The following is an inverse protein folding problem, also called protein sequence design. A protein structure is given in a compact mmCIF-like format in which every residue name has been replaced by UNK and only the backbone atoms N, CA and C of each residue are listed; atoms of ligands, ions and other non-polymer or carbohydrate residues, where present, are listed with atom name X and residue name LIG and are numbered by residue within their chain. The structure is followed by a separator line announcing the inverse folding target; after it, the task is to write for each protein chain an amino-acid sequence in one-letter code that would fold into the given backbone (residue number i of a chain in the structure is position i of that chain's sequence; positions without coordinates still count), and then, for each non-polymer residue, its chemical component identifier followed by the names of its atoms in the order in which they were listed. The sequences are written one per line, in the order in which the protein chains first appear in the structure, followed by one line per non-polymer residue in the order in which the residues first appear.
data_IF_855087164344
#
_entry.id   IF_855087164344
#
_cell.length_a   1.000
_cell.length_b   1.000
_cell.length_c   1.000
_cell.angle_alpha   90.00
_cell.angle_beta   90.00
_cell.angle_gamma   90.00
#
_symmetry.space_group_name_H-M   'P 1'
#
loop_
_entity.id
_entity.type
_entity.pdbx_description
1 polymer ?
#
# COMPACT_ATOMS: atom_id res chain seq x y z
N UNK A 1 13.20 -2.23 5.81
CA UNK A 1 11.46 -1.96 4.38
C UNK A 1 10.62 -2.45 5.62
N UNK A 2 9.65 -1.91 5.63
CA UNK A 2 8.14 -2.92 6.03
C UNK A 2 7.81 -3.34 4.99
N UNK A 3 7.50 -4.72 5.65
CA UNK A 3 6.01 -5.48 4.53
C UNK A 3 5.12 -5.51 4.97
N UNK A 4 4.31 -4.99 3.97
CA UNK A 4 2.40 -4.68 4.32
C UNK A 4 1.84 -6.23 3.86
N UNK A 5 1.30 -6.51 5.04
CA UNK A 5 0.57 -7.87 4.94
C UNK A 5 -1.10 -7.75 5.14
N UNK A 6 -2.18 -8.18 4.19
CA UNK A 6 -3.70 -8.19 4.37
C UNK A 6 -3.85 -8.43 5.70
N UNK A 7 -4.13 -7.22 6.81
CA UNK A 7 -4.22 -7.17 8.20
C UNK A 7 -3.97 -6.40 9.20
N UNK A 8 -4.30 -6.10 10.52
CA UNK A 8 -3.63 -4.67 11.30
C UNK A 8 -2.30 -5.06 11.99
N UNK A 9 -1.54 -5.89 11.12
CA UNK A 9 -0.06 -6.56 11.47
C UNK A 9 0.87 -5.76 10.55
N UNK A 10 2.27 -5.44 10.98
CA UNK A 10 2.99 -5.10 10.57
C UNK A 10 4.17 -6.11 10.16
N UNK A 11 5.21 -6.48 9.69
CA UNK A 11 5.97 -7.27 9.57
C UNK A 11 7.93 -6.16 9.02
N UNK A 12 8.89 -6.87 9.69
CA UNK A 12 9.83 -6.17 8.76
C UNK A 12 10.63 -7.20 8.82
N UNK A 13 11.32 -6.91 7.05
CA UNK A 13 12.44 -7.45 7.08
C UNK A 13 13.34 -8.26 7.77
N UNK A 14 14.10 -9.21 7.62
CA UNK A 14 15.14 -9.90 8.56
C UNK A 14 16.48 -9.32 8.19
N UNK A 15 16.86 -7.95 7.25
CA UNK A 15 18.34 -8.00 7.24
C UNK A 15 17.95 -6.31 8.69
N UNK A 16 16.68 -6.18 8.18
CA UNK A 16 16.42 -5.10 9.45
C UNK A 16 15.78 -5.74 10.96
N UNK A 17 15.55 -6.50 11.07
CA UNK A 17 15.52 -6.74 11.94
C UNK A 17 16.90 -7.03 12.65
N UNK A 18 17.89 -7.82 11.73
CA UNK A 18 19.01 -8.12 12.04
C UNK A 18 19.88 -6.53 12.53
N UNK A 19 19.70 -5.73 12.32
CA UNK A 19 20.32 -4.45 12.67
C UNK A 19 19.44 -3.93 14.14
N UNK A 20 18.41 -4.48 14.22
CA UNK A 20 17.66 -3.70 15.36
C UNK A 20 17.62 -4.39 16.45
N UNK A 21 17.97 -5.95 16.41
CA UNK A 21 18.22 -6.44 17.35
C UNK A 21 20.27 -6.82 17.55
N UNK A 22 20.66 -6.15 16.71
CA UNK A 22 22.38 -6.09 16.85
C UNK A 22 22.90 -6.99 16.73
N UNK A 23 22.50 -7.94 15.83
CA UNK A 23 22.66 -9.48 15.82
C UNK A 23 23.02 -9.80 14.49
N UNK A 24 23.62 -11.18 14.06
CA UNK A 24 23.69 -11.74 12.79
C UNK A 24 22.90 -12.58 12.42
N UNK A 25 22.85 -13.44 10.99
CA UNK A 25 21.88 -13.77 10.30
C UNK A 25 21.38 -15.20 11.12
N UNK A 26 22.86 -15.32 12.31
CA UNK A 26 23.04 -16.90 13.19
C UNK A 26 22.48 -16.48 14.09
N UNK A 27 22.50 -15.51 14.96
CA UNK A 27 22.14 -15.24 16.29
C UNK A 27 20.84 -15.49 16.10
N UNK A 28 20.09 -14.46 14.78
CA UNK A 28 18.50 -14.46 14.80
C UNK A 28 18.04 -16.61 14.26
N UNK A 29 18.89 -16.94 13.73
CA UNK A 29 18.46 -18.40 13.47
C UNK A 29 18.56 -18.92 14.56
N UNK A 30 19.53 -19.19 15.38
CA UNK A 30 19.51 -20.01 16.49
C UNK A 30 18.41 -19.69 17.64
N UNK A 31 18.22 -17.65 17.81
CA UNK A 31 16.40 -18.56 18.38
C UNK A 31 15.43 -18.43 18.04
N UNK A 32 15.53 -18.92 16.53
CA UNK A 32 13.87 -19.05 15.97
C UNK A 32 14.59 -20.90 16.05
N UNK A 33 15.27 -21.69 16.22
CA UNK A 33 15.77 -22.89 16.57
C UNK A 33 15.13 -23.04 17.81
N UNK A 34 15.69 -22.07 18.87
CA UNK A 34 15.16 -22.45 20.34
C UNK A 34 13.99 -22.25 20.79
N UNK A 35 13.31 -21.29 20.07
CA UNK A 35 11.70 -20.94 20.54
C UNK A 35 10.93 -21.92 19.46
N UNK A 36 11.43 -22.71 18.51
CA UNK A 36 10.08 -24.29 17.78
C UNK A 36 10.66 -25.32 18.93
N UNK A 37 11.88 -25.29 19.24
CA UNK A 37 12.23 -26.88 20.26
C UNK A 37 11.40 -26.06 21.51
N UNK A 38 11.13 -25.53 21.98
CA UNK A 38 10.59 -25.15 23.63
C UNK A 38 9.35 -25.81 23.09
N UNK A 39 8.64 -25.37 21.85
CA UNK A 39 6.98 -25.84 22.15
C UNK A 39 6.84 -27.29 22.19
N UNK A 40 8.12 -27.94 22.18
CA UNK A 40 7.97 -29.36 22.54
C UNK A 40 7.75 -29.99 23.98
N UNK A 41 8.46 -28.32 24.76
CA UNK A 41 8.70 -29.14 26.02
C UNK A 41 8.08 -28.51 27.03
N UNK A 42 6.87 -26.74 27.10
CA UNK A 42 7.08 -26.08 28.00
C UNK A 42 5.84 -25.94 27.70
N UNK A 43 4.78 -25.61 26.72
CA UNK A 43 3.36 -25.56 26.44
C UNK A 43 3.42 -23.93 25.91
N UNK A 44 4.58 -23.30 25.57
CA UNK A 44 4.74 -22.19 25.66
C UNK A 44 4.65 -21.58 23.58
N UNK A 45 3.38 -20.76 23.30
CA UNK A 45 3.67 -20.38 22.15
C UNK A 45 4.18 -20.27 21.31
N UNK A 46 4.38 -21.39 19.94
CA UNK A 46 5.78 -21.01 19.26
C UNK A 46 5.46 -20.06 18.24
N UNK A 47 6.29 -20.37 17.72
CA UNK A 47 6.18 -19.42 16.29
C UNK A 47 5.58 -19.86 14.90
N UNK A 48 4.14 -18.81 15.16
CA UNK A 48 3.46 -19.12 14.02
C UNK A 48 3.16 -18.23 12.77
N UNK A 49 2.85 -18.82 11.40
CA UNK A 49 2.95 -18.21 10.15
C UNK A 49 1.71 -16.99 10.22
N UNK A 50 2.27 -16.18 9.88
CA UNK A 50 0.97 -14.68 10.07
C UNK A 50 1.00 -14.00 11.23
N UNK A 51 1.51 -14.91 12.09
CA UNK A 51 1.24 -14.14 14.03
C UNK A 51 2.24 -13.45 14.37
N UNK A 52 3.66 -14.47 14.41
CA UNK A 52 4.81 -14.04 14.63
C UNK A 52 6.23 -13.83 13.09
N UNK A 53 5.38 -14.56 12.31
CA UNK A 53 6.45 -13.96 10.61
C UNK A 53 5.74 -14.40 9.70
N UNK A 54 6.06 -14.49 8.62
CA UNK A 54 5.13 -14.05 6.88
C UNK A 54 6.51 -14.39 6.27
N UNK A 55 6.50 -15.28 5.50
CA UNK A 55 7.54 -15.31 4.25
C UNK A 55 7.03 -13.86 2.84
N UNK A 56 8.52 -13.43 2.61
CA UNK A 56 8.34 -12.25 1.62
C UNK A 56 8.93 -13.36 0.09
N UNK A 57 8.58 -12.18 -0.79
CA UNK A 57 8.09 -13.40 -2.39
C UNK A 57 9.52 -13.53 -2.06
N UNK A 58 10.45 -13.75 -1.76
CA UNK A 58 12.12 -14.27 -2.00
C UNK A 58 12.15 -15.89 -0.89
N UNK A 59 11.03 -16.09 0.11
CA UNK A 59 11.24 -17.19 0.90
C UNK A 59 11.59 -16.63 2.41
N UNK A 60 12.10 -15.33 2.84
CA UNK A 60 12.44 -15.21 3.80
C UNK A 60 11.66 -14.65 4.78
N UNK A 61 12.31 -14.90 5.93
CA UNK A 61 10.93 -14.49 6.72
C UNK A 61 11.06 -13.18 7.59
N UNK A 62 10.04 -11.99 7.32
CA UNK A 62 9.54 -11.12 7.64
C UNK A 62 8.87 -11.39 9.02
N UNK A 63 9.45 -10.50 9.83
CA UNK A 63 9.00 -10.30 11.55
C UNK A 63 7.77 -9.51 12.20
N UNK A 64 6.88 -9.96 12.70
CA UNK A 64 5.72 -9.00 13.16
C UNK A 64 6.41 -8.36 14.71
N UNK A 65 5.64 -7.44 15.27
CA UNK A 65 5.72 -7.19 16.32
C UNK A 65 5.95 -8.30 17.24
N UNK A 66 5.30 -9.39 17.29
CA UNK A 66 5.13 -10.61 18.30
C UNK A 66 6.74 -11.55 18.03
N UNK A 67 6.53 -11.48 16.62
CA UNK A 67 7.97 -12.37 16.73
C UNK A 67 8.89 -11.73 16.90
N UNK A 68 9.57 -10.60 16.71
CA UNK A 68 10.61 -9.57 17.28
C UNK A 68 10.47 -9.97 18.72
N UNK A 69 9.49 -9.46 19.04
CA UNK A 69 9.41 -9.67 21.07
C UNK A 69 9.55 -10.98 21.37
N UNK A 70 9.09 -12.17 20.93
CA UNK A 70 9.63 -13.36 20.91
C UNK A 70 10.78 -14.01 20.75
N UNK A 71 11.87 -13.23 19.70
CA UNK A 71 13.58 -13.16 19.41
C UNK A 71 13.92 -12.48 20.66
N UNK A 72 13.44 -11.39 20.84
CA UNK A 72 14.21 -10.50 21.87
C UNK A 72 14.39 -10.77 23.06
N UNK A 73 13.07 -11.84 23.52
CA UNK A 73 13.20 -12.49 24.75
C UNK A 73 13.83 -13.53 24.89
N UNK A 74 13.96 -14.49 24.20
CA UNK A 74 14.65 -15.89 23.95
C UNK A 74 15.73 -14.96 23.96
N UNK A 75 16.23 -13.93 23.36
CA UNK A 75 18.03 -13.58 23.43
C UNK A 75 18.58 -12.98 24.74
N UNK A 76 17.07 -12.91 25.72
CA UNK A 76 17.36 -11.38 26.66
C UNK A 76 18.01 -12.96 27.83
N UNK A 77 17.16 -14.28 28.07
CA UNK A 77 17.02 -15.31 28.61
C UNK A 77 18.75 -16.24 28.24
N UNK A 78 19.14 -15.79 26.70
CA UNK A 78 20.64 -16.59 26.21
C UNK A 78 21.76 -16.39 27.45
N UNK A 79 22.34 -17.06 28.32
CA UNK A 79 23.07 -16.51 28.94
C UNK A 79 25.04 -16.66 27.88
N UNK A 80 24.69 -17.06 27.21
CA UNK A 80 25.91 -16.81 26.05
C UNK A 80 26.05 -15.80 25.14
N UNK A 81 25.05 -14.17 25.40
CA UNK A 81 25.15 -13.56 24.69
C UNK A 81 25.46 -12.32 26.07
N UNK A 82 26.38 -11.08 25.68
CA UNK A 82 27.21 -10.40 26.61
C UNK A 82 26.05 -9.50 27.15
N UNK A 83 26.52 -8.61 28.52
CA UNK A 83 25.63 -7.95 29.68
C UNK A 83 24.72 -6.87 28.62
N UNK A 84 26.01 -6.31 27.39
CA UNK A 84 25.48 -5.08 27.08
C UNK A 84 24.25 -5.43 25.93
N UNK A 85 24.45 -6.52 25.52
CA UNK A 85 23.28 -7.11 24.11
C UNK A 85 22.62 -7.25 24.92
N UNK A 86 22.31 -8.12 26.00
CA UNK A 86 20.66 -8.49 26.77
C UNK A 86 19.99 -7.23 27.23
N UNK A 87 20.65 -6.20 27.63
CA UNK A 87 20.14 -4.61 28.55
C UNK A 87 20.08 -3.81 26.78
N UNK A 88 20.38 -3.60 25.49
CA UNK A 88 20.48 -3.57 24.51
C UNK A 88 18.39 -4.46 24.24
N UNK A 89 18.79 -5.59 24.26
CA UNK A 89 17.17 -6.05 22.95
C UNK A 89 16.53 -6.30 24.50
N UNK A 90 16.58 -5.75 25.81
CA UNK A 90 15.60 -5.62 26.16
C UNK A 90 14.86 -4.06 26.51
N UNK A 91 15.73 -3.33 26.08
CA UNK A 91 15.10 -1.84 25.87
C UNK A 91 14.58 -1.92 24.22
N UNK A 92 15.13 -2.37 23.23
CA UNK A 92 14.50 -2.33 22.07
C UNK A 92 13.17 -2.91 21.67
N UNK A 93 12.77 -4.02 22.52
CA UNK A 93 11.70 -4.42 22.92
C UNK A 93 10.42 -3.15 23.18
N UNK A 94 10.77 -2.17 24.05
CA UNK A 94 9.76 -1.51 24.26
C UNK A 94 9.60 -0.38 23.50
N UNK A 95 11.00 -0.36 23.11
CA UNK A 95 11.02 0.76 21.45
C UNK A 95 10.04 0.03 19.95
N UNK A 96 10.26 -0.85 19.68
CA UNK A 96 9.71 -2.03 18.90
C UNK A 96 7.93 -1.49 18.89
N UNK A 97 7.95 -1.94 20.18
CA UNK A 97 6.34 -1.75 20.47
C UNK A 97 5.43 -0.46 20.06
N UNK A 98 6.15 0.79 20.33
CA UNK A 98 5.74 1.77 20.51
C UNK A 98 5.85 2.52 19.19
N UNK A 99 7.36 2.08 18.27
CA UNK A 99 7.40 2.20 16.87
C UNK A 99 6.18 1.48 15.93
N UNK A 100 5.92 0.58 15.88
CA UNK A 100 5.08 -0.63 15.68
C UNK A 100 3.40 0.30 15.58
N UNK A 101 3.00 0.54 17.00
CA UNK A 101 1.84 1.39 17.00
C UNK A 101 1.93 2.90 16.59
N UNK A 102 3.09 3.33 16.48
CA UNK A 102 2.74 4.81 15.70
C UNK A 102 3.03 4.45 14.51
N UNK A 103 3.38 3.25 13.92
CA UNK A 103 3.11 3.11 12.34
C UNK A 103 1.62 2.53 12.03
N UNK A 104 1.13 1.52 12.97
CA UNK A 104 -0.28 1.44 12.57
C UNK A 104 -1.29 2.79 12.43
N UNK A 105 -0.83 3.46 13.37
CA UNK A 105 -1.89 4.64 13.43
C UNK A 105 -1.81 5.78 12.48
N UNK A 106 -0.69 5.73 11.66
CA UNK A 106 0.15 7.15 10.82
C UNK A 106 -0.45 5.95 9.07
N UNK A 107 -1.08 4.54 9.11
CA UNK A 107 -1.40 3.40 7.83
C UNK A 107 -2.68 4.07 8.17
N UNK A 108 -3.37 3.32 9.41
CA UNK A 108 -4.91 3.64 9.51
C UNK A 108 -5.27 5.53 9.05
N UNK A 109 -4.43 6.35 9.06
CA UNK A 109 -4.97 7.99 9.15
C UNK A 109 -4.36 7.58 7.88
N UNK A 110 -3.86 6.90 7.32
CA UNK A 110 -3.17 7.69 5.60
C UNK A 110 -5.03 6.59 4.86
N UNK A 111 -5.05 5.57 4.94
CA UNK A 111 -6.29 5.01 4.43
C UNK A 111 -7.30 6.23 4.51
N UNK A 112 -7.78 6.69 6.03
CA UNK A 112 -8.63 7.39 6.20
C UNK A 112 -8.94 8.61 5.13
N UNK A 113 -7.53 9.02 4.65
CA UNK A 113 -7.87 10.64 3.88
C UNK A 113 -7.98 9.81 3.01
N UNK A 114 -7.13 8.66 2.41
CA UNK A 114 -7.31 8.09 1.01
C UNK A 114 -8.98 8.22 0.75
N UNK A 115 -9.73 6.97 1.71
CA UNK A 115 -11.46 6.89 1.61
C UNK A 115 -11.80 8.44 1.60
N UNK A 116 -11.55 9.83 2.21
CA UNK A 116 -12.22 10.36 2.05
C UNK A 116 -12.36 11.27 0.79
N UNK A 117 -10.85 11.31 0.46
CA UNK A 117 -10.45 12.25 -1.13
C UNK A 117 -11.04 11.29 -1.90
N UNK A 118 -11.59 10.11 -1.96
CA UNK A 118 -12.22 9.41 -2.68
C UNK A 118 -13.74 9.59 -2.90
N UNK A 119 -14.35 10.18 -1.69
CA UNK A 119 -15.89 10.26 -1.46
C UNK A 119 -15.95 11.80 -1.87
N UNK A 120 -14.92 12.62 -1.64
CA UNK A 120 -14.96 14.00 -1.48
C UNK A 120 -15.00 14.12 -3.69
N UNK A 121 -14.05 13.14 -4.10
CA UNK A 121 -14.17 13.70 -5.50
C UNK A 121 -15.19 13.20 -6.12
N UNK A 122 -16.02 12.00 -5.35
CA UNK A 122 -17.33 11.37 -5.80
C UNK A 122 -18.61 12.68 -5.84
N UNK A 123 -18.62 13.33 -4.61
CA UNK A 123 -19.33 14.34 -4.34
C UNK A 123 -18.73 15.51 -5.13
N UNK A 124 -17.99 15.94 -5.63
CA UNK A 124 -17.25 16.53 -6.49
C UNK A 124 -17.93 16.59 -7.82
N UNK A 125 -17.96 15.76 -8.04
CA UNK A 125 -18.08 15.02 -9.58
C UNK A 125 -19.76 14.79 -9.77
N UNK A 126 -20.22 15.61 -8.23
CA UNK A 126 -22.11 14.63 -8.34
C UNK A 126 -21.86 13.52 -8.61
N UNK A 127 -21.64 12.27 -8.38
CA UNK A 127 -21.77 10.82 -8.56
C UNK A 127 -21.89 11.19 -9.88
N UNK A 128 -21.43 11.05 -10.86
CA UNK A 128 -21.00 11.57 -12.18
C UNK A 128 -19.69 10.71 -12.94
N UNK A 129 -19.91 9.40 -13.25
CA UNK A 129 -18.98 9.36 -14.46
C UNK A 129 -17.93 10.17 -14.99
N UNK A 130 -16.57 10.77 -14.80
CA UNK A 130 -16.04 12.15 -15.49
C UNK A 130 -16.09 11.77 -17.40
N UNK A 131 -16.12 10.63 -17.43
CA UNK A 131 -15.80 9.95 -18.66
C UNK A 131 -17.22 9.72 -19.59
N UNK A 132 -18.49 9.24 -19.25
CA UNK A 132 -19.52 8.88 -20.26
C UNK A 132 -20.58 10.04 -19.61
N UNK A 133 -20.11 10.64 -18.29
CA UNK A 133 -21.30 11.33 -18.04
C UNK A 133 -22.55 10.96 -17.46
N UNK A 134 -22.10 9.65 -17.23
CA UNK A 134 -23.55 8.74 -16.53
C UNK A 134 -23.28 8.70 -15.04
N UNK A 135 -24.67 9.33 -14.40
CA UNK A 135 -24.88 9.99 -13.27
C UNK A 135 -25.44 8.81 -12.76
N UNK A 136 -25.69 8.31 -11.08
CA UNK A 136 -25.75 7.59 -10.22
C UNK A 136 -27.64 8.10 -10.49
N UNK A 137 -28.43 7.23 -10.56
CA UNK A 137 -29.63 7.63 -10.31
C UNK A 137 -30.65 6.72 -9.46
N UNK A 138 -31.96 6.90 -9.19
CA UNK A 138 -32.62 5.86 -8.31
C UNK A 138 -33.10 5.18 -9.67
N UNK A 139 -33.23 3.77 -9.18
CA UNK A 139 -33.61 2.74 -9.55
C UNK A 139 -32.19 2.55 -10.85
N UNK A 140 -31.40 3.22 -11.03
CA UNK A 140 -30.11 2.55 -12.32
C UNK A 140 -29.10 1.68 -11.23
N UNK A 141 -28.66 0.45 -11.59
CA UNK A 141 -27.17 -0.35 -10.74
C UNK A 141 -26.32 0.60 -11.64
N UNK A 142 -26.21 1.88 -11.45
CA UNK A 142 -24.74 2.07 -11.59
C UNK A 142 -23.97 2.18 -10.54
N UNK A 143 -22.75 1.31 -10.71
CA UNK A 143 -21.50 1.46 -9.49
C UNK A 143 -20.50 2.35 -10.33
N UNK A 144 -19.89 3.56 -9.34
CA UNK A 144 -18.85 4.46 -9.40
C UNK A 144 -17.37 4.66 -8.65
N UNK A 145 -16.26 4.29 -9.15
CA UNK A 145 -15.29 3.81 -8.76
C UNK A 145 -14.31 5.01 -8.46
N UNK A 146 -13.64 5.24 -7.25
CA UNK A 146 -12.24 6.59 -7.67
C UNK A 146 -11.00 5.42 -8.43
N UNK A 147 -10.92 6.09 -9.27
CA UNK A 147 -9.29 5.68 -9.66
C UNK A 147 -8.57 6.72 -9.37
N UNK A 148 -6.94 6.19 -8.67
CA UNK A 148 -6.08 7.08 -9.01
C UNK A 148 -5.22 7.19 -9.78
N UNK A 149 -5.32 8.06 -11.02
CA UNK A 149 -4.53 8.46 -12.08
C UNK A 149 -2.79 8.78 -11.94
N UNK A 150 -2.38 8.73 -10.56
CA UNK A 150 -0.91 7.81 -10.29
C UNK A 150 -1.19 7.07 -8.90
N UNK A 151 -0.55 6.12 -9.44
CA UNK A 151 -0.87 4.95 -8.42
C UNK A 151 -0.19 5.09 -6.90
N UNK A 152 -1.18 4.68 -6.18
CA UNK A 152 -1.02 5.02 -4.54
C UNK A 152 0.35 4.50 -4.19
N UNK A 153 0.58 3.12 -4.77
CA UNK A 153 2.42 2.70 -4.54
C UNK A 153 3.19 3.18 -4.71
N UNK A 154 3.39 3.76 -6.29
CA UNK A 154 4.42 4.39 -6.77
C UNK A 154 4.24 5.83 -6.48
N UNK A 155 3.45 6.54 -6.11
CA UNK A 155 3.35 7.96 -5.06
C UNK A 155 2.01 8.06 -4.32
N UNK A 156 2.19 7.62 -2.82
CA UNK A 156 1.91 7.62 -2.06
C UNK A 156 1.40 9.07 -1.50
N UNK A 157 2.10 9.98 -1.72
CA UNK A 157 2.55 11.46 -1.29
C UNK A 157 1.22 12.18 -2.05
N UNK A 158 0.15 11.41 -3.13
CA UNK A 158 -0.57 11.95 -4.15
C UNK A 158 -2.10 11.08 -3.99
N UNK A 159 -1.62 10.01 -3.12
CA UNK A 159 -2.80 9.19 -2.97
C UNK A 159 -3.93 10.21 -2.28
N UNK A 160 -3.91 10.97 -1.33
CA UNK A 160 -5.15 11.24 -0.62
C UNK A 160 -5.41 12.80 -1.34
N UNK A 161 -4.90 13.15 -2.34
CA UNK A 161 -5.24 14.71 -3.34
C UNK A 161 -6.73 13.85 -4.14
N UNK A 162 -7.56 14.87 -3.99
CA UNK A 162 -8.85 14.56 -4.72
C UNK A 162 -8.80 14.55 -6.35
N UNK A 163 -7.80 15.52 -6.72
CA UNK A 163 -6.97 16.10 -7.97
C UNK A 163 -7.06 14.79 -8.94
N UNK A 164 -6.46 13.88 -8.26
CA UNK A 164 -5.87 12.57 -8.53
C UNK A 164 -6.83 11.76 -8.85
N UNK A 165 -7.70 11.40 -7.93
CA UNK A 165 -8.86 10.81 -8.38
C UNK A 165 -9.78 10.88 -9.30
N UNK A 166 -10.12 10.31 -10.67
CA UNK A 166 -10.82 9.79 -11.55
C UNK A 166 -11.99 9.28 -10.91
N UNK A 167 -13.43 9.52 -11.33
CA UNK A 167 -14.36 9.03 -10.83
C UNK A 167 -15.17 8.58 -12.10
N UNK A 168 -14.95 6.88 -12.31
CA UNK A 168 -15.41 6.48 -13.50
C UNK A 168 -16.45 4.92 -13.03
N UNK A 169 -17.17 4.40 -14.10
CA UNK A 169 -18.21 3.51 -14.06
C UNK A 169 -16.75 2.55 -13.56
N UNK A 170 -17.47 1.30 -12.42
CA UNK A 170 -16.86 0.20 -12.30
C UNK A 170 -16.69 -0.84 -13.77
N UNK A 171 -17.52 -0.70 -14.67
CA UNK A 171 -16.68 -1.08 -15.47
C UNK A 171 -15.83 -0.86 -16.47
N UNK A 172 -15.92 0.98 -16.48
CA UNK A 172 -14.86 1.32 -17.65
C UNK A 172 -13.28 1.42 -16.37
N UNK A 173 -13.53 1.00 -15.36
CA UNK A 173 -12.01 1.09 -14.42
C UNK A 173 -11.88 -0.12 -14.66
N UNK A 174 -12.26 -1.19 -14.72
CA UNK A 174 -12.13 -2.68 -14.69
C UNK A 174 -11.09 -2.64 -15.90
N UNK A 175 -12.02 -2.36 -16.66
CA UNK A 175 -11.49 -2.37 -18.51
C UNK A 175 -9.87 -1.57 -18.66
N UNK A 176 -9.83 -0.51 -18.31
CA UNK A 176 -8.20 0.12 -17.65
C UNK A 176 -7.21 -0.46 -17.56
N UNK A 177 -7.55 -1.31 -16.21
CA UNK A 177 -6.92 -1.99 -15.31
C UNK A 177 -6.26 -3.18 -16.25
N UNK A 178 -7.45 -3.77 -17.47
CA UNK A 178 -7.11 -5.23 -18.21
C UNK A 178 -6.08 -4.49 -18.94
N UNK A 179 -6.50 -3.04 -19.48
CA UNK A 179 -5.68 -2.95 -20.57
C UNK A 179 -4.08 -2.62 -19.99
N UNK A 180 -4.34 -1.75 -18.98
CA UNK A 180 -2.42 -1.34 -18.44
C UNK A 180 -2.03 -2.55 -18.35
N UNK A 181 -2.54 -3.91 -17.32
CA UNK A 181 -2.01 -5.08 -17.33
C UNK A 181 -1.18 -5.75 -18.66
N UNK A 182 -1.93 -5.61 -19.73
CA UNK A 182 -1.22 -6.21 -20.87
C UNK A 182 -0.11 -5.57 -21.95
N UNK A 183 -0.54 -4.10 -21.51
CA UNK A 183 0.44 -2.96 -21.89
C UNK A 183 2.07 -2.73 -20.57
N UNK A 184 1.53 -3.28 -19.63
CA UNK A 184 2.87 -3.15 -18.76
C UNK A 184 2.90 -1.91 -18.08
N UNK A 185 2.10 -0.90 -18.49
CA UNK A 185 1.74 0.68 -18.51
C UNK A 185 1.58 0.83 -16.94
N UNK A 186 2.43 2.18 -16.85
CA UNK A 186 2.44 2.57 -15.27
C UNK A 186 1.07 3.24 -14.91
N UNK A 187 0.94 3.33 -13.59
CA UNK A 187 -0.81 3.93 -13.83
C UNK A 187 -0.50 5.65 -13.71
N UNK A 188 -0.86 6.26 -14.41
CA UNK A 188 -0.42 7.64 -14.84
C UNK A 188 -0.98 8.24 -15.62
N UNK A 189 -1.36 9.57 -15.52
CA UNK A 189 -2.34 10.62 -16.65
C UNK A 189 -2.62 10.08 -18.06
N UNK A 190 -1.29 10.17 -18.09
CA UNK A 190 -1.07 9.71 -19.94
C UNK A 190 -1.37 8.36 -20.54
N UNK A 191 -1.35 7.75 -19.08
CA UNK A 191 -1.69 5.89 -19.73
C UNK A 191 -3.12 5.93 -19.89
N UNK A 192 -4.06 6.65 -18.78
CA UNK A 192 -5.43 7.27 -19.20
C UNK A 192 -6.00 7.95 -20.58
N UNK A 193 -5.55 8.86 -20.74
CA UNK A 193 -5.89 9.68 -22.38
C UNK A 193 -5.04 8.10 -23.26
N UNK A 194 -4.09 7.67 -23.31
CA UNK A 194 -3.48 6.75 -24.20
C UNK A 194 -4.91 5.47 -24.66
N UNK A 195 -5.71 4.92 -23.29
CA UNK A 195 -6.37 4.06 -23.22
C UNK A 195 -7.51 4.85 -23.94
N UNK A 196 -8.00 5.98 -23.46
CA UNK A 196 -9.11 5.94 -24.16
C UNK A 196 -8.83 6.61 -26.04
N UNK A 197 -7.82 7.08 -26.53
CA UNK A 197 -7.53 7.11 -27.46
C UNK A 197 -7.58 5.50 -27.88
N UNK A 198 -7.10 5.32 -28.31
CA UNK A 198 -6.88 3.53 -28.30
C UNK A 198 -7.86 2.20 -28.05
N UNK A 199 -8.42 2.28 -26.91
CA UNK A 199 -9.45 1.45 -26.56
C UNK A 199 -10.65 1.33 -26.44
N UNK A 200 -10.99 2.72 -26.09
CA UNK A 200 -12.04 3.49 -25.45
C UNK A 200 -12.35 4.78 -26.84
N UNK A 201 -12.28 4.79 -27.79
CA UNK A 201 -12.20 5.99 -28.44
C UNK A 201 -13.50 6.08 -28.58
N UNK A 202 -14.76 4.65 -28.50
CA UNK A 202 -16.30 5.30 -28.84
C UNK A 202 -16.45 5.81 -27.90
N UNK A 203 -15.71 6.75 -26.42
CA UNK A 203 -16.31 7.06 -25.69
C UNK A 203 -16.21 8.52 -25.97
N UNK A 204 -15.32 8.94 -26.94
CA UNK A 204 -14.67 9.96 -27.31
C UNK A 204 -14.81 11.11 -28.45
N UNK A 205 -16.80 10.20 -29.10
CA UNK A 205 -17.14 10.36 -30.39
C UNK A 205 -17.33 12.11 -30.23
N UNK A 206 -16.57 12.10 -31.22
CA UNK A 206 -16.49 13.98 -31.60
C UNK A 206 -18.11 14.15 -32.18
N UNK A 207 -18.56 13.23 -32.69
CA UNK A 207 -20.11 13.52 -33.38
C UNK A 207 -21.05 14.39 -32.53
N UNK A 208 -20.76 13.55 -31.25
CA UNK A 208 -21.66 13.95 -29.99
C UNK A 208 -21.03 15.36 -29.22
N UNK A 209 -21.15 16.51 -29.25
CA UNK A 209 -20.96 17.63 -28.56
C UNK A 209 -20.28 17.11 -27.21
N UNK A 210 -21.69 16.98 -26.44
CA UNK A 210 -21.23 16.64 -25.05
C UNK A 210 -20.52 16.13 -24.49
N UNK A 211 -20.18 14.73 -25.48
CA UNK A 211 -18.99 14.14 -24.88
C UNK A 211 -17.78 14.42 -25.24
N UNK A 212 -17.61 14.83 -26.21
CA UNK A 212 -16.94 15.98 -26.72
C UNK A 212 -16.26 16.70 -25.87
N UNK A 213 -16.79 18.00 -25.47
CA UNK A 213 -16.77 18.84 -24.26
C UNK A 213 -15.93 18.44 -23.23
N UNK A 214 -16.89 17.04 -22.70
CA UNK A 214 -16.07 16.65 -21.50
C UNK A 214 -15.26 15.87 -21.56
N UNK A 215 -14.45 15.12 -22.64
CA UNK A 215 -13.55 14.71 -23.01
C UNK A 215 -12.09 16.16 -23.49
N UNK A 216 -12.51 16.97 -24.18
CA UNK A 216 -11.65 17.58 -23.62
C UNK A 216 -11.24 18.83 -22.51
N UNK A 217 -12.05 18.90 -21.53
CA UNK A 217 -11.93 19.05 -19.86
C UNK A 217 -11.29 18.30 -19.61
N UNK A 218 -11.66 16.60 -19.99
CA UNK A 218 -10.84 15.59 -19.36
C UNK A 218 -9.27 15.82 -19.61
N UNK A 219 -9.03 15.99 -20.97
CA UNK A 219 -8.14 16.27 -21.17
C UNK A 219 -6.87 17.00 -20.71
N UNK A 220 -7.10 18.40 -20.97
CA UNK A 220 -6.76 19.68 -20.39
C UNK A 220 -6.45 19.25 -18.73
N UNK A 221 -7.35 18.72 -17.87
CA UNK A 221 -7.29 18.14 -16.70
C UNK A 221 -5.74 17.44 -16.33
N UNK A 222 -6.06 16.15 -17.25
CA UNK A 222 -5.27 14.93 -16.94
C UNK A 222 -3.73 15.72 -17.38
N UNK A 223 -3.38 16.58 -18.15
CA UNK A 223 -2.16 16.99 -19.49
C UNK A 223 -1.61 18.05 -17.63
N UNK A 224 -2.59 18.98 -17.33
CA UNK A 224 -2.19 19.75 -16.29
C UNK A 224 -1.79 19.11 -15.06
N UNK A 225 -2.12 17.93 -14.72
CA UNK A 225 -1.97 16.91 -13.59
C UNK A 225 -0.91 16.05 -13.69
N UNK A 226 -0.54 15.85 -14.68
CA UNK A 226 0.77 15.10 -15.45
C UNK A 226 1.90 16.12 -15.17
N UNK A 227 1.82 17.54 -15.89
CA UNK A 227 2.84 18.51 -15.67
C UNK A 227 2.92 19.15 -14.42
N UNK A 228 2.35 19.02 -13.22
CA UNK A 228 2.06 19.57 -12.28
C UNK A 228 3.04 18.80 -11.27
N UNK A 229 3.47 17.34 -11.41
CA UNK A 229 3.34 15.94 -10.71
C UNK A 229 4.95 15.24 -11.32
N UNK A 230 4.93 15.54 -12.72
CA UNK A 230 6.25 14.90 -13.18
C UNK A 230 7.53 15.22 -12.93
N UNK A 231 7.30 16.97 -12.71
CA UNK A 231 8.75 17.69 -12.44
C UNK A 231 9.18 17.49 -10.47
N UNK A 232 8.08 16.53 -9.83
CA UNK A 232 8.33 16.19 -8.52
C UNK A 232 8.88 15.43 -8.08
N UNK A 233 9.08 14.27 -9.15
CA UNK A 233 10.46 12.80 -8.71
C UNK A 233 11.55 13.29 -8.34
N UNK A 234 12.01 14.42 -8.69
CA UNK A 234 13.22 14.88 -7.98
C UNK A 234 13.73 15.60 -6.54
N UNK A 235 12.52 15.73 -5.89
CA UNK A 235 12.48 16.16 -4.70
C UNK A 235 12.43 15.23 -3.41
N UNK A 236 11.99 13.64 -3.29
CA UNK A 236 12.17 13.15 -3.01
C UNK A 236 13.15 11.51 -2.87
N UNK A 237 13.98 11.23 -4.11
CA UNK A 237 14.72 10.68 -4.33
C UNK A 237 15.95 10.44 -3.58
#
# INVERSE_FOLDING_TARGET
SIVHTSGDLLFVDKRTSIKVLQTNGLGINNSIRRLVRSDALDGQEGLEIEKHFVLDEFGEKAWSQKGLASIAIDMKQNSSITRSRRAWVSAVGEVVEDCFKKELKRLSSADLRISNAIKHAKRASRDTCQVTGSRKARGRQLTLDGHHLFNKSSRPDLADLHENILVLESSIHADFHSWQSRRGAKCEPKDFLEYLATARFDLVDPSNTAAAARHDSLTERLVKLQKNYEGNKLRYA
#
